data_IF_367459780971
#
_entry.id   IF_367459780971
#
_cell.length_a   1.000
_cell.length_b   1.000
_cell.length_c   1.000
_cell.angle_alpha   90.00
_cell.angle_beta   90.00
_cell.angle_gamma   90.00
#
_symmetry.space_group_name_H-M   'P 1'
#
loop_
_entity.id
_entity.type
_entity.pdbx_description
1 polymer ?
#
# COMPACT_ATOMS: atom_id res chain seq x y z
N UNK A 1 -1.09 -0.41 -17.73
CA UNK A 1 -1.21 -0.77 -16.70
C UNK A 1 -1.94 -2.33 -16.64
N UNK A 2 -2.77 -2.18 -18.30
CA UNK A 2 -3.65 -3.64 -18.53
C UNK A 2 -2.54 -4.64 -18.98
N UNK A 3 -1.40 -4.30 -19.50
CA UNK A 3 -0.55 -5.33 -20.05
C UNK A 3 0.38 -6.31 -19.30
N UNK A 4 -0.15 -6.06 -17.88
CA UNK A 4 0.83 -6.77 -17.02
C UNK A 4 -0.14 -7.42 -16.07
N UNK A 5 -1.46 -7.11 -15.97
CA UNK A 5 -2.46 -8.28 -15.18
C UNK A 5 -3.10 -9.24 -15.86
N UNK A 6 -3.31 -10.83 -15.05
CA UNK A 6 -3.46 -11.80 -15.82
C UNK A 6 -5.29 -11.76 -15.89
N UNK A 7 -5.97 -10.33 -15.84
CA UNK A 7 -7.47 -10.07 -15.75
C UNK A 7 -7.23 -9.76 -16.99
N UNK A 8 -8.40 -9.98 -17.36
CA UNK A 8 -8.82 -9.54 -18.52
C UNK A 8 -9.34 -8.08 -18.50
N UNK A 9 -9.64 -7.37 -19.31
CA UNK A 9 -10.23 -6.09 -19.31
C UNK A 9 -11.30 -5.53 -18.74
N UNK A 10 -12.70 -6.25 -18.63
CA UNK A 10 -13.78 -6.54 -18.01
C UNK A 10 -13.51 -7.22 -16.34
N UNK A 11 -13.10 -7.91 -16.25
CA UNK A 11 -12.49 -8.42 -14.64
C UNK A 11 -11.61 -6.92 -14.04
N UNK A 12 -10.55 -6.54 -14.71
CA UNK A 12 -9.62 -5.36 -14.48
C UNK A 12 -10.95 -4.14 -13.88
N UNK A 13 -11.70 -3.83 -14.55
CA UNK A 13 -12.95 -3.05 -14.54
C UNK A 13 -13.74 -3.23 -13.41
N UNK A 14 -14.45 -4.40 -13.36
CA UNK A 14 -15.19 -4.69 -12.02
C UNK A 14 -14.03 -5.04 -10.92
N UNK A 15 -12.91 -5.37 -10.66
CA UNK A 15 -12.01 -4.87 -9.55
C UNK A 15 -12.02 -3.89 -9.17
N UNK A 16 -11.89 -2.59 -9.93
CA UNK A 16 -11.27 -1.04 -9.58
C UNK A 16 -13.05 -0.89 -9.21
N UNK A 17 -14.14 -1.38 -9.62
CA UNK A 17 -15.36 -0.60 -8.82
C UNK A 17 -15.43 -1.16 -7.19
N UNK A 18 -14.88 -1.58 -6.74
CA UNK A 18 -14.53 -1.83 -5.93
C UNK A 18 -13.39 -1.88 -4.91
N UNK A 19 -12.23 -1.26 -5.48
CA UNK A 19 -11.13 -0.71 -4.76
C UNK A 19 -11.09 0.88 -4.85
N UNK A 20 -10.26 1.09 -4.13
CA UNK A 20 -10.11 2.61 -4.18
C UNK A 20 -8.29 2.80 -4.30
N UNK A 21 -7.76 3.61 -5.67
CA UNK A 21 -6.96 3.38 -5.90
C UNK A 21 -6.51 5.06 -5.47
N UNK A 22 -5.25 5.09 -4.81
CA UNK A 22 -4.47 5.76 -4.03
C UNK A 22 -4.29 6.94 -5.49
N UNK A 23 -4.14 8.44 -5.23
CA UNK A 23 -3.46 9.50 -5.44
C UNK A 23 -1.63 9.25 -5.34
N UNK A 24 -0.90 9.69 -6.30
CA UNK A 24 0.61 10.13 -6.25
C UNK A 24 0.76 10.41 -4.25
N UNK A 25 -0.06 11.58 -4.40
CA UNK A 25 0.02 12.43 -2.82
C UNK A 25 -0.65 11.29 -1.63
N UNK A 26 -1.31 11.08 -2.12
CA UNK A 26 -2.07 9.96 -0.89
C UNK A 26 -0.89 8.77 -0.81
N UNK A 27 -0.17 7.96 -2.15
CA UNK A 27 0.23 7.20 -1.78
C UNK A 27 1.46 7.46 -1.13
N UNK A 28 2.09 8.84 -0.93
CA UNK A 28 3.56 9.14 -0.60
C UNK A 28 2.87 9.40 1.14
N UNK A 29 1.85 9.88 1.33
CA UNK A 29 1.49 10.01 2.72
C UNK A 29 1.17 9.16 3.37
N UNK A 30 0.63 7.90 2.74
CA UNK A 30 0.54 6.33 3.46
C UNK A 30 1.84 5.99 4.14
N UNK A 31 2.91 5.91 3.54
CA UNK A 31 4.41 5.53 3.75
C UNK A 31 4.83 6.14 4.63
N UNK A 32 4.04 7.29 5.10
CA UNK A 32 4.89 8.10 6.58
C UNK A 32 4.38 6.93 7.55
N UNK A 33 4.80 7.27 8.47
CA UNK A 33 4.38 6.99 10.27
C UNK A 33 3.31 7.65 10.51
N UNK A 34 2.50 7.11 11.22
CA UNK A 34 1.46 7.47 11.59
C UNK A 34 0.42 5.95 12.57
N UNK A 35 -0.63 6.88 12.94
CA UNK A 35 -1.09 6.05 14.28
C UNK A 35 -3.17 5.87 13.65
N UNK A 36 -3.09 6.12 12.52
CA UNK A 36 -4.80 5.88 11.59
C UNK A 36 -4.51 5.37 10.94
N UNK A 37 -5.66 4.55 9.96
CA UNK A 37 -5.52 4.06 8.86
C UNK A 37 -5.15 4.35 7.30
N UNK A 38 -4.66 5.67 7.61
CA UNK A 38 -4.29 7.05 6.06
C UNK A 38 -2.72 5.94 6.25
N UNK A 39 -2.01 5.67 7.32
CA UNK A 39 -0.82 4.80 7.21
C UNK A 39 -0.76 3.49 6.99
N UNK A 40 -0.11 3.33 6.08
CA UNK A 40 0.32 1.78 6.07
C UNK A 40 1.27 0.64 7.06
N UNK A 41 2.22 1.74 7.86
CA UNK A 41 2.89 1.26 9.17
C UNK A 41 1.51 0.70 10.12
N UNK A 42 0.70 1.34 10.27
CA UNK A 42 -0.60 1.67 11.58
C UNK A 42 -1.26 0.31 11.28
N UNK A 43 -1.95 0.34 9.57
CA UNK A 43 -2.83 -0.78 9.30
C UNK A 43 -1.94 -2.38 9.31
N UNK A 44 -0.88 -2.08 8.72
CA UNK A 44 0.25 -3.45 9.10
C UNK A 44 0.74 -3.69 10.47
N UNK A 45 0.86 -3.05 11.24
CA UNK A 45 0.91 -3.47 13.07
C UNK A 45 -0.42 -4.14 13.13
N UNK A 46 -1.88 -3.12 13.33
CA UNK A 46 -2.87 -4.30 13.38
C UNK A 46 -3.15 -5.26 12.45
N UNK A 47 -3.22 -5.67 11.43
CA UNK A 47 -3.01 -6.90 10.65
C UNK A 47 -1.99 -8.02 11.39
N UNK A 48 -1.02 -8.12 11.91
CA UNK A 48 0.19 -8.30 12.37
C UNK A 48 -0.39 -9.15 13.97
N UNK A 49 -0.93 -7.73 14.68
CA UNK A 49 -1.51 -8.38 15.98
C UNK A 49 -2.95 -8.82 15.72
N UNK A 50 -3.55 -9.31 14.98
CA UNK A 50 -4.54 -9.33 15.06
C UNK A 50 -4.14 -11.28 14.54
N UNK A 51 -3.27 -11.37 13.71
CA UNK A 51 -2.72 -12.59 13.43
C UNK A 51 -1.73 -13.21 14.58
N UNK A 52 -1.33 -12.81 15.42
CA UNK A 52 -0.89 -13.08 16.68
C UNK A 52 -2.03 -13.93 17.67
N UNK A 53 -3.37 -12.62 17.94
CA UNK A 53 -4.14 -13.04 18.28
C UNK A 53 -5.17 -14.46 18.27
N UNK A 54 -5.16 -14.33 16.59
CA UNK A 54 -5.47 -15.58 16.08
C UNK A 54 -4.85 -16.81 16.22
N UNK A 55 -3.75 -16.93 16.53
CA UNK A 55 -2.70 -18.19 16.70
C UNK A 55 -1.80 -18.48 15.17
N UNK A 56 -2.04 -17.38 14.22
CA UNK A 56 -1.68 -17.64 13.17
C UNK A 56 -0.10 -17.25 13.22
N UNK A 57 0.26 -16.55 13.97
CA UNK A 57 1.81 -15.85 14.01
C UNK A 57 2.01 -15.99 15.88
N UNK A 58 3.17 -16.59 16.09
CA UNK A 58 3.74 -16.17 17.77
C UNK A 58 4.52 -14.72 17.96
N UNK A 59 4.84 -14.10 17.62
CA UNK A 59 5.11 -12.67 17.77
C UNK A 59 4.85 -12.17 16.54
N UNK A 60 4.90 -10.83 16.69
CA UNK A 60 4.67 -9.69 15.66
C UNK A 60 5.92 -9.52 15.14
N UNK A 61 5.85 -9.50 13.25
CA UNK A 61 7.11 -9.16 12.66
C UNK A 61 7.54 -7.87 13.07
N UNK A 62 8.77 -7.08 12.44
CA UNK A 62 9.47 -6.22 12.07
C UNK A 62 9.18 -6.16 11.17
N UNK A 63 8.44 -4.96 10.86
CA UNK A 63 8.25 -4.14 9.58
C UNK A 63 8.94 -2.99 8.94
N UNK A 64 9.73 -2.20 9.55
CA UNK A 64 10.74 -1.14 9.97
C UNK A 64 11.68 -1.15 7.87
N UNK A 65 11.54 -2.38 7.29
CA UNK A 65 11.96 -2.67 6.31
C UNK A 65 11.14 -3.15 5.31
N UNK A 66 9.66 -3.58 5.17
CA UNK A 66 8.39 -3.94 4.41
C UNK A 66 8.16 -2.20 3.51
N UNK A 67 8.03 -0.93 4.24
CA UNK A 67 7.51 0.02 3.99
C UNK A 67 8.61 0.54 3.52
N UNK A 68 9.36 0.32 2.00
CA UNK A 68 10.55 1.27 1.35
C UNK A 68 10.13 2.30 0.35
N UNK A 69 10.11 3.60 0.72
CA UNK A 69 9.75 4.57 0.24
C UNK A 69 9.99 4.94 -1.16
N UNK A 70 11.46 4.44 -1.13
CA UNK A 70 12.35 5.30 -2.54
C UNK A 70 11.64 5.28 -3.93
N UNK A 71 10.90 4.14 -4.00
CA UNK A 71 10.10 3.94 -5.37
C UNK A 71 8.92 5.02 -5.30
N UNK A 72 8.19 5.25 -4.21
CA UNK A 72 7.03 6.32 -3.79
C UNK A 72 7.78 7.60 -4.26
N UNK A 73 8.66 8.14 -3.76
CA UNK A 73 9.28 9.37 -3.91
C UNK A 73 9.85 9.69 -5.52
N UNK A 74 10.50 8.87 -6.01
CA UNK A 74 10.99 8.61 -7.04
C UNK A 74 9.49 9.17 -8.45
N UNK A 75 8.78 8.29 -8.03
CA UNK A 75 7.80 7.91 -9.02
C UNK A 75 6.79 9.50 -8.89
N UNK A 76 6.61 10.38 -7.76
CA UNK A 76 6.23 11.67 -7.66
C UNK A 76 7.31 12.49 -8.30
N UNK A 77 8.18 12.04 -7.32
CA UNK A 77 9.55 13.68 -8.18
C UNK A 77 9.76 13.06 -9.82
N UNK A 78 9.05 12.29 -10.67
CA UNK A 78 9.34 12.31 -12.21
C UNK A 78 7.77 12.76 -12.60
N UNK A 79 7.11 13.00 -12.27
CA UNK A 79 5.79 13.79 -12.42
C UNK A 79 5.91 14.96 -12.03
N UNK A 80 6.38 15.87 -11.03
CA UNK A 80 6.81 16.89 -11.07
C UNK A 80 7.97 17.99 -12.13
N UNK A 81 9.02 16.50 -12.20
CA UNK A 81 10.04 16.92 -13.38
C UNK A 81 9.43 17.36 -14.85
N UNK A 82 8.28 16.98 -14.80
CA UNK A 82 7.07 16.89 -16.38
C UNK A 82 6.23 17.39 -16.41
N UNK A 83 5.94 18.66 -15.22
CA UNK A 83 5.40 19.99 -15.36
C UNK A 83 6.17 21.22 -15.66
#
# INVERSE_FOLDING_TARGET
MQERSQLSERDYHLFTEGVYIFSPEENQAAFTPGNNLEHLSYTLEKAANFLVKAGKLRQPLNFDTLLDDRFVRAYGNSKTARS
#
